data_IF_574149511979
#
_entry.id   IF_574149511979
#
_cell.length_a   1.000
_cell.length_b   1.000
_cell.length_c   1.000
_cell.angle_alpha   90.00
_cell.angle_beta   90.00
_cell.angle_gamma   90.00
#
_symmetry.space_group_name_H-M   'P 1'
#
loop_
_entity.id
_entity.type
_entity.pdbx_description
1 polymer ?
#
# COMPACT_ATOMS: atom_id res chain seq x y z
N UNK A 1 -22.53 -1.35 6.68
CA UNK A 1 -21.09 -1.05 5.84
C UNK A 1 -20.15 -0.53 7.18
N UNK A 2 -20.45 -0.31 8.19
CA UNK A 2 -19.40 0.53 8.99
C UNK A 2 -18.47 -0.50 9.76
N UNK A 3 -19.25 -1.79 10.27
CA UNK A 3 -18.14 -3.09 10.01
C UNK A 3 -17.33 -3.54 9.60
N UNK A 4 -18.06 -3.32 8.16
CA UNK A 4 -16.71 -3.75 6.89
C UNK A 4 -15.94 -2.80 6.68
N UNK A 5 -15.93 -1.30 6.82
CA UNK A 5 -14.95 -0.53 7.30
C UNK A 5 -13.89 -0.74 8.37
N UNK A 6 -14.57 -1.11 9.52
CA UNK A 6 -13.83 -0.89 10.75
C UNK A 6 -12.82 -2.19 10.44
N UNK A 7 -13.18 -3.74 10.17
CA UNK A 7 -12.56 -4.76 10.13
C UNK A 7 -11.87 -4.13 8.97
N UNK A 8 -11.43 -3.69 7.78
CA UNK A 8 -11.01 -3.50 7.16
C UNK A 8 -9.27 -2.64 7.59
N UNK A 9 -10.21 -1.19 8.11
CA UNK A 9 -8.79 -0.56 9.00
C UNK A 9 -7.84 -1.52 9.71
N UNK A 10 -9.07 -2.43 10.73
CA UNK A 10 -7.76 -3.33 11.44
C UNK A 10 -7.26 -3.89 11.13
N UNK A 11 -7.39 -4.59 9.93
CA UNK A 11 -6.70 -5.31 9.03
C UNK A 11 -5.92 -4.74 8.31
N UNK A 12 -5.96 -3.71 8.01
CA UNK A 12 -4.71 -2.79 7.42
C UNK A 12 -3.81 -1.94 8.49
N UNK A 13 -4.17 -1.89 9.57
CA UNK A 13 -3.28 -1.63 10.63
C UNK A 13 -2.44 -3.05 11.18
N UNK A 14 -3.19 -3.91 11.19
CA UNK A 14 -2.32 -5.46 11.56
C UNK A 14 -0.77 -5.80 10.38
N UNK A 15 -1.37 -5.16 9.12
CA UNK A 15 -0.74 -5.77 7.88
C UNK A 15 0.84 -4.45 8.24
N UNK A 16 0.33 -3.25 8.90
CA UNK A 16 1.12 -1.78 8.47
C UNK A 16 2.38 -1.79 9.95
N UNK A 17 1.48 -2.78 10.77
CA UNK A 17 2.37 -3.26 12.16
C UNK A 17 3.68 -4.27 11.63
N UNK A 18 2.84 -5.36 10.82
CA UNK A 18 3.76 -6.62 10.39
C UNK A 18 5.14 -5.77 9.70
N UNK A 19 4.31 -5.32 8.80
CA UNK A 19 5.64 -4.75 8.10
C UNK A 19 6.78 -3.54 8.54
N UNK A 20 6.63 -2.65 9.74
CA UNK A 20 7.00 -1.78 10.19
C UNK A 20 8.06 -2.49 11.42
N UNK A 21 7.34 -3.71 12.01
CA UNK A 21 8.04 -4.63 12.85
C UNK A 21 9.41 -5.05 11.99
N UNK A 22 9.27 -5.66 11.11
CA UNK A 22 10.37 -6.47 10.05
C UNK A 22 11.11 -5.32 9.52
N UNK A 23 10.51 -4.69 8.99
CA UNK A 23 11.48 -3.74 8.11
C UNK A 23 12.73 -2.72 9.15
N UNK A 24 12.39 -2.29 10.39
CA UNK A 24 12.85 -1.92 11.42
C UNK A 24 13.58 -2.61 12.40
N UNK A 25 13.34 -4.19 12.22
CA UNK A 25 14.32 -5.07 12.73
C UNK A 25 15.45 -5.48 11.56
N UNK A 26 15.32 -5.39 10.29
CA UNK A 26 15.76 -5.72 9.04
C UNK A 26 16.12 -4.28 7.82
N UNK A 27 17.07 -3.25 8.60
CA UNK A 27 17.11 -1.85 7.84
C UNK A 27 18.22 -2.04 6.49
N UNK A 28 18.55 -3.23 6.21
CA UNK A 28 19.17 -3.62 5.32
C UNK A 28 18.60 -4.38 3.84
N UNK A 29 17.29 -4.42 4.63
CA UNK A 29 16.31 -5.52 3.56
C UNK A 29 15.10 -4.88 2.47
N UNK A 30 15.23 -5.00 1.64
CA UNK A 30 13.57 -4.49 0.58
C UNK A 30 12.76 -5.31 0.90
N UNK A 31 11.35 -4.63 1.90
CA UNK A 31 10.05 -5.38 2.25
C UNK A 31 9.36 -4.98 0.82
N UNK A 32 8.93 -6.38 0.20
CA UNK A 32 7.99 -6.65 -0.58
C UNK A 32 6.53 -7.09 -0.20
N UNK A 33 5.32 -6.27 -0.89
CA UNK A 33 4.69 -6.87 -0.34
C UNK A 33 3.26 -6.63 -1.38
N UNK A 34 2.49 -8.07 -0.98
CA UNK A 34 2.02 -8.46 -2.26
C UNK A 34 0.09 -8.85 -1.34
N UNK A 35 -0.70 -7.62 -1.50
CA UNK A 35 -1.69 -7.46 -1.03
C UNK A 35 -2.81 -7.45 -1.63
N UNK A 36 -4.44 -7.50 -1.61
CA UNK A 36 -5.37 -6.69 -2.50
C UNK A 36 -5.18 -5.33 -2.42
N UNK A 37 -5.65 -4.82 -3.94
CA UNK A 37 -5.49 -3.32 -4.37
C UNK A 37 -6.13 -2.33 -3.18
N UNK A 38 -7.53 -2.97 -3.12
CA UNK A 38 -8.42 -2.02 -2.09
C UNK A 38 -7.75 -1.47 -0.69
N UNK A 39 -6.80 -2.58 -0.18
CA UNK A 39 -5.60 -1.95 1.15
C UNK A 39 -4.07 -1.13 0.61
N UNK A 40 -4.29 -0.90 -0.70
CA UNK A 40 -2.99 0.00 -1.01
C UNK A 40 -3.40 0.93 -2.52
N UNK A 41 -4.48 1.36 -3.08
CA UNK A 41 -5.08 2.63 -4.13
C UNK A 41 -4.84 3.47 -3.47
N UNK A 42 -4.31 4.63 -4.39
CA UNK A 42 -4.39 6.55 -3.68
C UNK A 42 -3.51 6.57 -2.52
N UNK A 43 -2.29 5.29 -2.01
CA UNK A 43 -1.61 5.14 -0.68
C UNK A 43 -2.67 5.25 0.60
N UNK A 44 -3.89 4.74 0.47
CA UNK A 44 -4.57 5.02 1.69
C UNK A 44 -4.44 3.43 1.90
N UNK A 45 -5.18 2.80 3.18
CA UNK A 45 -4.85 1.74 3.46
C UNK A 45 -3.61 1.23 4.45
N UNK A 46 -2.91 0.19 3.93
CA UNK A 46 -1.26 0.07 4.31
C UNK A 46 -0.01 0.48 4.26
N UNK A 47 -0.20 1.23 2.78
CA UNK A 47 1.57 2.54 2.93
C UNK A 47 1.07 3.47 3.86
N UNK A 48 0.23 4.39 3.98
CA UNK A 48 -0.31 5.25 5.15
C UNK A 48 0.16 5.02 6.42
N UNK A 49 -0.02 3.92 6.59
CA UNK A 49 -0.35 3.45 8.20
C UNK A 49 1.63 3.03 8.24
N UNK A 50 1.66 2.25 7.06
CA UNK A 50 3.17 2.26 7.28
C UNK A 50 4.22 3.51 7.99
N UNK A 51 3.93 4.22 5.94
CA UNK A 51 4.49 5.62 6.72
C UNK A 51 4.88 6.09 7.68
N UNK A 52 3.62 6.27 8.53
CA UNK A 52 3.29 7.25 10.13
C UNK A 52 3.84 6.34 10.86
N UNK A 53 4.33 5.17 11.11
CA UNK A 53 5.25 4.63 11.63
C UNK A 53 6.98 4.62 11.39
N UNK A 54 7.27 5.51 10.60
CA UNK A 54 8.10 5.77 10.10
C UNK A 54 8.49 7.52 10.22
N UNK A 55 7.51 7.89 10.63
CA UNK A 55 7.45 9.41 10.37
C UNK A 55 7.65 10.00 9.14
N UNK A 56 7.13 9.34 8.27
CA UNK A 56 7.30 9.34 6.56
C UNK A 56 8.38 9.92 6.16
N UNK A 57 9.26 9.33 7.10
CA UNK A 57 11.13 8.70 6.37
C UNK A 57 10.97 7.06 5.80
N UNK A 58 10.18 6.70 5.27
CA UNK A 58 10.32 5.61 4.52
C UNK A 58 10.00 5.76 2.99
N UNK A 59 10.69 5.74 1.84
CA UNK A 59 10.57 5.23 0.62
C UNK A 59 9.88 4.01 0.04
N UNK A 60 8.43 4.42 -0.45
CA UNK A 60 7.52 3.28 -0.45
C UNK A 60 7.03 3.24 -1.77
N UNK A 61 6.87 2.16 -2.49
CA UNK A 61 6.26 2.33 -3.83
C UNK A 61 5.22 1.02 -4.28
N UNK A 62 4.00 1.72 -5.12
CA UNK A 62 3.40 0.90 -5.21
C UNK A 62 2.70 0.92 -6.40
N UNK A 63 2.31 -0.40 -6.62
CA UNK A 63 2.27 -1.24 -8.11
C UNK A 63 1.16 -1.98 -8.48
N UNK A 64 0.20 -1.81 -9.30
CA UNK A 64 -1.20 -2.29 -9.32
C UNK A 64 -0.93 -2.99 -10.60
N UNK A 65 -0.96 -4.42 -10.10
CA UNK A 65 -1.04 -5.24 -11.41
C UNK A 65 -2.39 -5.59 -11.97
N UNK A 66 -2.55 -5.71 -13.41
CA UNK A 66 -3.41 -5.88 -14.16
C UNK A 66 -4.98 -4.70 -14.27
N UNK A 67 -4.59 -3.26 -14.01
CA UNK A 67 -5.19 -2.63 -14.20
C UNK A 67 -5.51 -1.90 -15.69
N UNK A 68 -6.86 -1.73 -15.98
CA UNK A 68 -7.28 -0.88 -17.12
C UNK A 68 -7.10 0.71 -17.14
N UNK A 69 -6.47 0.89 -18.20
CA UNK A 69 -5.92 2.63 -18.80
C UNK A 69 -6.54 3.48 -18.09
N UNK A 70 -7.82 3.45 -17.80
CA UNK A 70 -8.81 4.86 -17.53
C UNK A 70 -8.51 5.30 -16.40
N UNK A 71 -7.53 5.09 -15.71
CA UNK A 71 -7.40 5.81 -14.19
C UNK A 71 -6.93 6.68 -13.84
N UNK A 72 -6.51 8.18 -14.32
CA UNK A 72 -5.95 8.89 -13.57
C UNK A 72 -4.37 8.70 -13.05
N UNK A 73 -3.77 9.34 -14.16
CA UNK A 73 -2.14 9.86 -13.83
C UNK A 73 -2.69 11.58 -13.16
N UNK A 74 -1.48 12.03 -12.71
CA UNK A 74 -1.63 13.45 -12.06
C UNK A 74 -1.95 13.31 -10.52
N UNK A 75 -2.23 14.51 -9.91
CA UNK A 75 -2.36 14.46 -8.39
C UNK A 75 -3.26 13.57 -7.72
N UNK A 76 -4.06 12.41 -8.35
CA UNK A 76 -4.58 11.91 -7.83
C UNK A 76 -4.22 10.31 -7.75
N UNK A 77 -3.37 10.38 -8.67
CA UNK A 77 -2.87 8.88 -9.08
C UNK A 77 -3.09 7.82 -7.74
N UNK A 78 -3.35 6.24 -8.39
CA UNK A 78 -4.82 5.13 -8.16
C UNK A 78 -3.06 4.75 -7.31
N UNK A 79 -1.78 4.73 -8.05
CA UNK A 79 -0.80 4.28 -7.53
C UNK A 79 0.53 4.40 -7.83
N UNK A 80 1.75 4.34 -7.61
CA UNK A 80 2.71 5.02 -8.21
C UNK A 80 3.22 4.38 -9.85
N UNK A 81 3.15 3.14 -9.88
CA UNK A 81 3.29 2.14 -11.29
C UNK A 81 2.00 1.67 -11.51
N UNK A 82 1.38 1.48 -12.46
CA UNK A 82 0.27 0.44 -13.48
C UNK A 82 0.96 -0.79 -14.34
N UNK A 83 1.60 -1.72 -13.95
CA UNK A 83 1.44 -2.84 -14.33
C UNK A 83 0.62 -3.63 -15.60
N UNK A 84 0.35 -3.37 -16.71
CA UNK A 84 -0.86 -3.43 -17.97
C UNK A 84 -0.12 -4.71 -18.47
N UNK A 85 -1.00 -5.94 -18.65
CA UNK A 85 -0.82 -6.73 -18.61
C UNK A 85 -1.14 -6.89 -20.87
N UNK A 86 0.00 -6.76 -21.32
CA UNK A 86 -0.43 -6.82 -22.42
C UNK A 86 -0.81 -8.25 -23.28
N UNK A 87 -1.83 -8.75 -23.49
CA UNK A 87 -1.89 -9.92 -24.47
C UNK A 87 -1.39 -10.26 -25.35
#
# INVERSE_FOLDING_TARGET
FDNFFTAQVLWDETMAEKIALFAQANPDYQVVVIAGQGHIIYGYGIPSRVARRFNNQLEQISVLLGVQSEKLAGENAIADYLWEHLF
#
